data_IF_345044622979
#
_entry.id   IF_345044622979
#
_cell.length_a   1.000
_cell.length_b   1.000
_cell.length_c   1.000
_cell.angle_alpha   90.00
_cell.angle_beta   90.00
_cell.angle_gamma   90.00
#
_symmetry.space_group_name_H-M   'P 1'
#
loop_
_entity.id
_entity.type
_entity.pdbx_description
1 polymer ?
#
# COMPACT_ATOMS: atom_id res chain seq x y z
N UNK A 1 -40.58 34.54 23.37
CA UNK A 1 -39.11 34.77 23.16
C UNK A 1 -38.34 34.04 22.18
N UNK A 2 -38.16 34.37 20.97
CA UNK A 2 -37.45 34.27 19.94
C UNK A 2 -35.95 34.16 20.55
N UNK A 3 -35.53 32.49 19.95
CA UNK A 3 -34.38 31.75 20.46
C UNK A 3 -33.56 32.97 19.82
N UNK A 4 -32.09 33.39 19.90
CA UNK A 4 -31.72 33.87 19.14
C UNK A 4 -30.02 32.83 18.77
N UNK A 5 -30.10 32.89 17.32
CA UNK A 5 -29.41 32.10 17.26
C UNK A 5 -27.81 32.02 17.19
N UNK A 6 -27.46 31.06 17.70
CA UNK A 6 -26.00 30.73 18.20
C UNK A 6 -25.07 31.37 17.19
N UNK A 7 -24.48 32.69 17.61
CA UNK A 7 -23.37 33.23 16.40
C UNK A 7 -21.86 32.56 16.56
N UNK A 8 -22.06 31.46 16.68
CA UNK A 8 -20.48 30.81 17.25
C UNK A 8 -20.27 29.91 16.86
N UNK A 9 -20.77 29.48 15.63
CA UNK A 9 -20.58 28.20 14.75
C UNK A 9 -19.46 28.67 13.71
N UNK A 10 -18.30 28.90 13.92
CA UNK A 10 -17.56 28.66 12.96
C UNK A 10 -17.81 27.49 11.45
N UNK A 11 -17.80 28.46 10.50
CA UNK A 11 -18.43 27.85 8.96
C UNK A 11 -16.98 26.56 9.08
N UNK A 12 -17.35 25.07 8.42
CA UNK A 12 -17.29 24.51 8.61
C UNK A 12 -15.96 24.44 7.49
N UNK A 13 -14.79 24.17 7.65
CA UNK A 13 -14.07 23.87 6.40
C UNK A 13 -14.60 22.85 5.24
N UNK A 14 -14.09 23.47 4.08
CA UNK A 14 -14.38 22.69 3.39
C UNK A 14 -13.10 21.45 2.30
N UNK A 15 -13.67 20.00 2.03
CA UNK A 15 -12.14 19.43 2.08
C UNK A 15 -12.67 18.53 0.71
N UNK A 16 -11.87 18.42 0.04
CA UNK A 16 -11.84 17.82 -1.40
C UNK A 16 -10.97 16.96 -1.14
N UNK A 17 -11.55 15.37 -0.92
CA UNK A 17 -10.73 14.11 -1.15
C UNK A 17 -10.67 13.53 -2.57
N UNK A 18 -9.37 13.37 -3.20
CA UNK A 18 -9.19 12.40 -4.20
C UNK A 18 -8.81 11.07 -4.19
N UNK A 19 -9.66 9.82 -4.36
CA UNK A 19 -9.30 8.83 -4.70
C UNK A 19 -9.64 8.23 -6.02
N UNK A 20 -8.96 7.42 -6.74
CA UNK A 20 -9.17 6.57 -7.85
C UNK A 20 -10.51 6.34 -8.07
N UNK A 21 -10.67 5.06 -7.34
CA UNK A 21 -12.16 4.20 -7.64
C UNK A 21 -11.91 3.35 -6.20
N UNK A 22 -12.72 2.70 -5.89
CA UNK A 22 -12.94 1.46 -4.76
C UNK A 22 -13.10 -0.01 -5.93
N UNK A 23 -12.39 -0.48 -6.04
CA UNK A 23 -12.00 -2.39 -6.49
C UNK A 23 -13.64 -3.16 -5.85
N UNK A 24 -13.91 -4.21 -6.82
CA UNK A 24 -14.75 -5.22 -6.53
C UNK A 24 -14.03 -5.92 -5.33
N UNK A 25 -12.77 -5.53 -5.24
CA UNK A 25 -11.83 -6.35 -4.52
C UNK A 25 -11.33 -5.56 -3.58
N UNK A 26 -11.61 -5.77 -1.85
CA UNK A 26 -10.69 -4.19 -1.02
C UNK A 26 -9.41 -4.88 -0.97
N UNK A 27 -8.24 -4.22 -0.93
CA UNK A 27 -6.84 -4.29 -0.18
C UNK A 27 -6.99 -3.38 0.26
N UNK A 28 -5.30 -3.56 1.00
CA UNK A 28 -4.78 -2.20 1.84
C UNK A 28 -4.98 -0.63 1.49
N UNK A 29 -5.01 -0.56 -0.02
CA UNK A 29 -5.36 1.02 -0.77
C UNK A 29 -6.73 1.28 -0.21
N UNK A 30 -7.75 1.13 0.05
CA UNK A 30 -8.88 1.51 0.21
C UNK A 30 -9.50 1.79 1.70
N UNK A 31 -8.63 1.37 2.74
CA UNK A 31 -8.67 1.78 3.77
C UNK A 31 -8.16 2.83 4.58
N UNK A 32 -7.13 3.48 3.63
CA UNK A 32 -6.67 5.24 4.01
C UNK A 32 -7.65 6.28 3.44
N UNK A 33 -8.69 5.83 2.20
CA UNK A 33 -9.45 6.99 1.65
C UNK A 33 -10.41 7.08 2.78
N UNK A 34 -10.99 5.44 3.31
CA UNK A 34 -12.04 5.52 3.86
C UNK A 34 -12.08 6.12 5.31
N UNK A 35 -10.88 6.09 6.40
CA UNK A 35 -10.83 6.09 7.53
C UNK A 35 -10.52 7.66 7.50
N UNK A 36 -9.59 8.48 6.72
CA UNK A 36 -9.61 9.71 6.17
C UNK A 36 -11.19 10.26 5.92
N UNK A 37 -12.30 10.12 5.38
CA UNK A 37 -13.45 10.51 5.05
C UNK A 37 -14.19 10.62 6.17
N UNK A 38 -14.07 9.27 7.42
CA UNK A 38 -14.27 8.90 8.66
C UNK A 38 -14.52 10.19 9.54
N UNK A 39 -12.59 10.79 9.74
CA UNK A 39 -12.41 11.80 10.31
C UNK A 39 -12.61 12.72 10.12
N UNK A 40 -12.49 13.09 8.64
CA UNK A 40 -13.24 14.48 8.24
C UNK A 40 -14.44 15.12 8.35
N UNK A 41 -15.15 13.96 8.41
CA UNK A 41 -16.70 14.49 8.17
C UNK A 41 -17.12 14.58 9.76
N UNK A 42 -16.46 14.46 10.37
CA UNK A 42 -16.48 14.72 11.88
C UNK A 42 -16.71 16.49 12.35
N UNK A 43 -15.80 17.25 11.28
CA UNK A 43 -15.58 18.56 11.54
C UNK A 43 -15.08 19.53 10.16
N UNK A 44 -15.41 18.92 9.17
CA UNK A 44 -15.11 19.01 7.91
C UNK A 44 -16.87 19.21 6.94
N UNK A 45 -17.01 19.65 6.05
CA UNK A 45 -17.25 19.99 4.75
C UNK A 45 -16.96 18.49 3.65
N UNK A 46 -17.13 17.46 3.33
CA UNK A 46 -16.39 16.85 2.83
C UNK A 46 -16.85 16.33 1.34
N UNK A 47 -16.06 16.63 -0.27
CA UNK A 47 -16.52 16.03 -1.09
C UNK A 47 -15.34 14.94 -1.61
N UNK A 48 -15.60 13.75 -1.69
CA UNK A 48 -15.41 12.86 -2.71
C UNK A 48 -15.60 12.67 -3.69
N UNK A 49 -13.90 12.98 -4.61
CA UNK A 49 -14.04 12.89 -6.33
C UNK A 49 -13.33 11.25 -6.20
N UNK A 50 -14.47 10.93 -7.27
CA UNK A 50 -13.75 9.70 -8.29
C UNK A 50 -13.47 9.89 -9.53
N UNK A 51 -12.96 8.75 -10.08
CA UNK A 51 -12.76 8.34 -11.39
C UNK A 51 -13.83 7.94 -11.70
N UNK A 52 -13.87 6.74 -10.82
CA UNK A 52 -15.41 5.79 -11.12
C UNK A 52 -15.63 5.57 -9.89
N UNK A 53 -17.00 5.37 -9.84
CA UNK A 53 -17.90 4.98 -8.17
C UNK A 53 -17.54 3.68 -7.87
N UNK A 54 -17.04 2.83 -8.56
CA UNK A 54 -16.64 1.53 -8.48
C UNK A 54 -17.48 0.88 -7.05
N UNK A 55 -17.21 0.42 -6.13
CA UNK A 55 -17.52 -0.34 -5.47
C UNK A 55 -17.46 0.36 -3.77
N UNK A 56 -18.27 1.48 -3.88
CA UNK A 56 -17.54 2.30 -2.65
C UNK A 56 -18.87 1.93 -1.82
N UNK A 57 -19.95 1.35 -1.65
CA UNK A 57 -20.67 0.30 -0.95
C UNK A 57 -20.18 -0.52 -0.04
N UNK A 58 -20.07 -1.50 -0.94
CA UNK A 58 -19.22 -2.77 -0.63
C UNK A 58 -18.22 -2.56 0.22
N UNK A 59 -17.29 -1.32 -0.11
CA UNK A 59 -15.92 -0.87 0.55
C UNK A 59 -16.54 -0.47 1.88
N UNK A 60 -17.07 -0.17 2.06
CA UNK A 60 -17.71 -0.05 3.73
C UNK A 60 -18.07 -0.88 4.59
N UNK A 61 -18.71 -1.74 3.65
CA UNK A 61 -19.43 -3.28 4.80
C UNK A 61 -18.22 -3.69 4.86
N UNK A 62 -17.36 -3.97 3.85
CA UNK A 62 -16.12 -4.87 4.21
C UNK A 62 -15.35 -4.17 5.78
N UNK A 63 -14.91 -2.57 5.65
CA UNK A 63 -13.99 -2.45 6.18
C UNK A 63 -14.46 -2.26 7.78
N UNK A 64 -15.91 -2.05 7.88
CA UNK A 64 -16.92 -1.49 9.30
C UNK A 64 -16.30 -0.15 9.34
N UNK A 65 -16.32 0.99 8.16
CA UNK A 65 -16.02 2.13 8.85
C UNK A 65 -17.16 3.09 8.26
N UNK A 66 -17.65 3.55 9.56
CA UNK A 66 -18.83 4.93 9.77
C UNK A 66 -18.32 5.79 8.84
N UNK A 67 -19.34 5.83 8.29
CA UNK A 67 -19.12 7.47 7.27
C UNK A 67 -21.07 7.49 6.59
N UNK A 68 -20.75 8.57 7.12
CA UNK A 68 -22.47 9.42 7.05
C UNK A 68 -22.39 9.74 5.03
N UNK A 69 -23.02 9.14 4.40
CA UNK A 69 -22.75 8.96 2.79
C UNK A 69 -23.80 10.17 2.65
N UNK A 70 -25.49 10.40 3.40
CA UNK A 70 -25.86 11.46 3.31
C UNK A 70 -25.48 13.13 3.28
N UNK A 71 -24.23 13.33 4.26
CA UNK A 71 -23.44 14.62 4.32
C UNK A 71 -22.22 14.50 3.34
N UNK A 72 -21.95 13.10 2.80
CA UNK A 72 -20.77 13.18 1.62
C UNK A 72 -21.38 13.52 0.06
N UNK A 73 -20.71 14.42 -0.50
CA UNK A 73 -20.77 15.30 -1.41
C UNK A 73 -19.70 14.22 -2.33
N UNK A 74 -20.15 12.95 -3.48
CA UNK A 74 -19.57 12.71 -3.99
C UNK A 74 -19.62 13.08 -5.38
N UNK A 75 -18.43 13.35 -6.35
CA UNK A 75 -18.41 14.07 -7.89
C UNK A 75 -17.52 13.01 -8.91
N UNK A 76 -18.11 12.11 -9.43
CA UNK A 76 -17.49 11.66 -10.24
C UNK A 76 -16.97 11.78 -11.64
N UNK A 77 -15.44 11.86 -12.00
CA UNK A 77 -15.24 12.68 -12.79
C UNK A 77 -14.72 12.13 -14.08
N UNK A 78 -15.05 10.91 -14.29
CA UNK A 78 -15.06 10.14 -15.85
C UNK A 78 -16.47 9.94 -16.44
N UNK A 79 -16.64 9.64 -17.89
CA UNK A 79 -17.52 9.49 -18.25
C UNK A 79 -18.30 8.12 -17.56
N UNK A 80 -19.17 7.59 -18.00
CA UNK A 80 -20.20 6.62 -17.65
C UNK A 80 -19.24 4.94 -17.90
N UNK A 81 -18.73 5.19 -18.97
CA UNK A 81 -17.97 4.39 -19.80
C UNK A 81 -16.89 4.00 -19.63
N UNK A 82 -16.41 4.52 -18.74
CA UNK A 82 -14.79 5.23 -18.18
C UNK A 82 -14.44 3.40 -17.74
N UNK A 83 -13.53 2.89 -18.41
CA UNK A 83 -12.75 1.78 -17.57
C UNK A 83 -11.82 2.09 -16.75
N UNK A 84 -11.33 2.17 -15.35
CA UNK A 84 -10.17 2.09 -14.89
C UNK A 84 -8.36 1.85 -15.44
N UNK A 85 -8.70 0.80 -16.35
CA UNK A 85 -7.59 0.46 -17.22
C UNK A 85 -7.62 1.18 -18.45
N UNK A 86 -8.57 2.56 -18.53
CA UNK A 86 -8.52 3.95 -19.44
C UNK A 86 -7.08 4.37 -19.49
N UNK A 87 -6.45 4.30 -20.03
CA UNK A 87 -4.85 5.75 -19.81
C UNK A 87 -4.59 6.00 -20.73
N UNK A 88 -5.09 7.81 -21.03
CA UNK A 88 -4.77 8.60 -22.33
C UNK A 88 -4.81 10.08 -21.99
N UNK A 89 -4.22 10.70 -22.44
CA UNK A 89 -3.86 12.25 -22.49
C UNK A 89 -5.34 12.80 -22.08
N UNK A 90 -6.24 12.62 -23.08
CA UNK A 90 -8.16 13.15 -23.18
C UNK A 90 -8.29 12.95 -21.51
N UNK A 91 -8.35 11.85 -21.04
CA UNK A 91 -8.92 11.75 -19.61
C UNK A 91 -8.26 12.18 -19.03
N UNK A 92 -6.65 11.62 -18.91
CA UNK A 92 -5.97 12.53 -17.89
C UNK A 92 -6.49 14.16 -17.58
N UNK A 93 -6.31 14.92 -18.92
CA UNK A 93 -6.77 15.96 -18.92
C UNK A 93 -8.23 16.98 -18.35
N UNK A 94 -9.47 15.76 -18.87
CA UNK A 94 -10.85 15.75 -18.37
C UNK A 94 -10.72 15.68 -16.76
N UNK A 95 -10.10 15.22 -16.06
CA UNK A 95 -9.69 14.71 -15.00
C UNK A 95 -9.11 15.57 -14.27
N UNK A 96 -7.93 16.58 -14.61
CA UNK A 96 -7.22 17.59 -13.97
C UNK A 96 -8.09 18.85 -14.07
N UNK A 97 -8.86 19.14 -14.83
CA UNK A 97 -10.05 20.69 -15.17
C UNK A 97 -11.25 20.27 -14.51
N UNK A 98 -12.01 18.95 -14.24
CA UNK A 98 -12.75 18.07 -12.92
C UNK A 98 -12.23 19.08 -11.72
N UNK A 99 -10.93 18.57 -11.15
CA UNK A 99 -10.80 18.79 -10.21
C UNK A 99 -10.12 20.22 -9.57
N UNK A 100 -9.40 20.70 -10.58
CA UNK A 100 -9.19 21.64 -10.44
C UNK A 100 -9.97 22.76 -10.10
N UNK A 101 -11.32 22.47 -11.21
CA UNK A 101 -12.28 23.39 -10.59
C UNK A 101 -12.74 22.94 -9.26
N UNK A 102 -12.86 21.78 -9.32
CA UNK A 102 -13.33 21.71 -7.59
C UNK A 102 -12.68 22.22 -6.26
N UNK A 103 -11.27 22.31 -6.79
CA UNK A 103 -10.17 22.78 -5.89
C UNK A 103 -10.55 24.54 -5.38
N UNK A 104 -11.18 24.66 -6.87
CA UNK A 104 -11.54 26.72 -6.13
C UNK A 104 -12.22 26.60 -5.19
N UNK A 105 -13.38 26.10 -4.63
CA UNK A 105 -14.17 25.97 -3.48
C UNK A 105 -14.07 25.12 -2.31
N UNK A 106 -12.59 24.53 -2.85
CA UNK A 106 -12.19 23.72 -1.06
C UNK A 106 -11.07 24.25 -0.29
N UNK A 107 -11.06 24.68 0.54
CA UNK A 107 -9.64 24.70 1.79
C UNK A 107 -8.77 24.06 1.84
N UNK A 108 -9.29 22.90 1.70
CA UNK A 108 -7.81 21.47 1.26
C UNK A 108 -8.40 20.98 0.43
N UNK A 109 -7.17 20.13 -0.07
CA UNK A 109 -7.18 19.08 -1.13
C UNK A 109 -6.36 18.27 -0.57
N UNK A 110 -6.92 16.61 -0.72
CA UNK A 110 -6.05 15.63 -0.30
C UNK A 110 -6.39 14.54 -1.45
N UNK A 111 -5.45 13.91 -1.74
CA UNK A 111 -5.19 13.26 -2.34
C UNK A 111 -4.78 11.67 -2.37
N UNK A 112 -5.30 10.37 -1.84
CA UNK A 112 -5.26 9.01 -1.33
C UNK A 112 -4.71 8.04 -2.48
N UNK A 113 -4.02 7.99 -3.13
CA UNK A 113 -3.69 6.98 -3.69
C UNK A 113 -2.13 7.48 -4.10
N UNK A 114 -1.79 8.68 -5.16
CA UNK A 114 -0.94 9.07 -6.29
C UNK A 114 -1.12 10.53 -6.20
N UNK A 115 0.31 10.87 -6.56
CA UNK A 115 0.60 12.83 -7.17
C UNK A 115 -1.05 13.19 -7.79
N UNK A 116 -1.29 14.23 -7.27
CA UNK A 116 -2.74 14.87 -8.88
C UNK A 116 -2.32 16.23 -8.33
N UNK A 117 -2.52 16.96 -10.13
CA UNK A 117 -2.22 18.18 -9.85
C UNK A 117 -3.81 18.85 -9.46
N UNK A 118 -4.43 19.49 -8.22
CA UNK A 118 -5.53 20.50 -8.27
C UNK A 118 -5.21 21.65 -8.93
N UNK A 119 -3.90 22.11 -9.39
CA UNK A 119 -3.58 23.57 -9.72
C UNK A 119 -3.81 24.44 -8.07
N UNK A 120 -3.47 24.42 -7.03
CA UNK A 120 -3.10 24.27 -5.83
C UNK A 120 -2.57 23.88 -4.95
N UNK A 121 -2.16 24.55 -3.92
CA UNK A 121 -1.20 23.13 -3.40
C UNK A 121 -2.53 22.33 -2.39
N UNK A 122 -1.85 20.77 -2.15
CA UNK A 122 -2.69 19.87 -1.50
C UNK A 122 -1.70 18.91 -0.62
N UNK A 123 -2.57 17.93 -0.97
CA UNK A 123 -1.71 16.84 0.72
C UNK A 123 -2.15 15.53 -0.31
N UNK A 124 -0.43 14.46 -0.50
CA UNK A 124 -0.52 13.50 -1.38
C UNK A 124 0.17 12.35 -0.59
N UNK A 125 -1.35 11.67 -0.04
CA UNK A 125 -0.56 9.87 0.32
C UNK A 125 -0.22 9.32 -0.67
N UNK A 126 0.93 8.44 -0.55
CA UNK A 126 1.67 7.57 -1.39
C UNK A 126 1.31 6.16 -1.14
N UNK A 127 0.55 5.14 -1.45
CA UNK A 127 0.46 4.21 -1.29
C UNK A 127 1.10 3.26 -1.89
N UNK A 128 1.80 3.38 -2.78
CA UNK A 128 2.82 2.73 -3.57
C UNK A 128 4.32 3.07 -4.18
N UNK A 129 4.78 2.45 -4.53
CA UNK A 129 6.13 3.09 -5.54
C UNK A 129 5.78 3.55 -7.51
N UNK A 130 4.73 3.33 -7.70
CA UNK A 130 4.50 3.22 -8.95
C UNK A 130 3.40 4.76 -9.15
N UNK A 131 3.45 5.60 -8.52
CA UNK A 131 2.95 7.37 -8.79
C UNK A 131 4.09 7.81 -9.58
N UNK A 132 5.12 7.39 -9.87
CA UNK A 132 5.82 7.93 -10.59
C UNK A 132 5.95 8.70 -12.09
N UNK A 133 6.96 9.43 -13.05
CA UNK A 133 7.41 9.22 -14.13
C UNK A 133 7.62 8.01 -14.65
N UNK A 134 7.86 7.52 -15.89
CA UNK A 134 8.38 6.61 -16.04
C UNK A 134 10.01 6.23 -16.19
N UNK A 135 10.78 7.47 -15.38
CA UNK A 135 12.06 7.45 -15.02
C UNK A 135 12.23 7.51 -13.65
N UNK A 136 11.06 7.63 -12.92
CA UNK A 136 11.32 7.02 -11.29
C UNK A 136 10.66 5.58 -11.51
N UNK A 137 9.36 5.14 -12.29
CA UNK A 137 9.35 3.53 -12.12
C UNK A 137 10.79 2.83 -12.13
N UNK A 138 11.42 3.47 -13.47
CA UNK A 138 12.64 2.56 -13.84
C UNK A 138 13.51 2.44 -12.58
N UNK A 139 14.13 3.56 -12.18
CA UNK A 139 14.80 4.16 -10.83
C UNK A 139 14.33 3.38 -9.58
N UNK A 140 13.24 3.00 -9.41
CA UNK A 140 12.43 1.57 -8.15
C UNK A 140 13.27 0.80 -8.57
N UNK A 141 13.28 0.25 -9.57
CA UNK A 141 13.52 -1.08 -10.13
C UNK A 141 15.35 -1.44 -10.20
N UNK A 142 15.55 -0.30 -10.74
CA UNK A 142 17.48 -0.56 -10.78
C UNK A 142 18.43 0.05 -9.87
N UNK A 143 17.54 0.70 -9.22
CA UNK A 143 18.20 1.57 -8.18
C UNK A 143 19.53 2.83 -9.23
N UNK A 144 19.12 2.63 -10.51
CA UNK A 144 20.12 3.64 -11.19
C UNK A 144 19.54 4.65 -11.97
N UNK A 145 19.84 5.77 -11.79
CA UNK A 145 19.00 7.32 -12.72
C UNK A 145 20.04 7.04 -14.59
N UNK A 146 19.21 6.41 -15.32
CA UNK A 146 19.46 6.22 -16.36
C UNK A 146 20.32 7.42 -16.96
N UNK A 147 21.28 6.89 -16.99
CA UNK A 147 22.61 8.16 -18.03
C UNK A 147 22.02 8.40 -19.62
N UNK A 148 21.23 7.47 -19.85
CA UNK A 148 20.79 7.16 -21.62
C UNK A 148 19.51 6.65 -21.68
N UNK A 149 18.28 7.48 -22.30
CA UNK A 149 17.62 7.14 -22.54
C UNK A 149 17.54 7.01 -23.79
N UNK A 150 16.07 6.08 -24.72
CA UNK A 150 16.14 6.01 -26.00
C UNK A 150 15.21 7.23 -26.17
N UNK A 151 16.34 7.35 -27.75
CA UNK A 151 15.03 8.80 -28.32
C UNK A 151 13.82 8.74 -28.57
N UNK A 152 12.99 7.72 -28.89
CA UNK A 152 11.76 7.69 -28.77
C UNK A 152 11.11 7.79 -27.47
N UNK A 153 11.38 7.90 -26.32
CA UNK A 153 11.24 7.66 -25.19
C UNK A 153 11.23 9.30 -24.78
N UNK A 154 12.33 9.90 -25.32
CA UNK A 154 12.46 11.16 -24.91
C UNK A 154 11.62 12.08 -25.83
N UNK A 155 11.39 11.52 -27.18
CA UNK A 155 10.45 12.58 -28.19
C UNK A 155 9.27 12.42 -27.21
N UNK A 156 8.74 11.20 -26.98
CA UNK A 156 6.80 10.75 -26.08
C UNK A 156 7.30 11.93 -24.74
N UNK A 157 8.42 12.10 -24.20
CA UNK A 157 8.17 12.88 -22.65
C UNK A 157 8.46 14.14 -23.53
N UNK A 158 9.30 14.35 -24.23
CA UNK A 158 8.82 16.34 -24.55
C UNK A 158 7.98 16.31 -25.09
N UNK A 159 7.20 15.47 -25.84
CA UNK A 159 5.53 15.69 -26.62
C UNK A 159 4.09 15.44 -25.14
N UNK A 160 5.04 14.64 -24.44
CA UNK A 160 3.73 14.70 -23.04
C UNK A 160 3.93 16.09 -22.06
N UNK A 161 5.51 16.75 -22.00
CA UNK A 161 5.79 18.15 -21.26
C UNK A 161 4.97 19.19 -22.12
N UNK A 162 5.00 19.28 -23.13
CA UNK A 162 4.47 20.33 -23.88
C UNK A 162 3.11 20.04 -24.02
N UNK A 163 2.53 19.05 -23.98
CA UNK A 163 0.76 18.76 -24.39
C UNK A 163 0.80 19.01 -22.71
N UNK A 164 1.36 19.11 -21.68
CA UNK A 164 0.45 19.42 -20.36
C UNK A 164 1.00 20.89 -20.14
N UNK A 165 2.31 21.51 -20.72
CA UNK A 165 2.29 23.05 -20.59
C UNK A 165 1.38 23.95 -21.23
N UNK A 166 0.84 23.29 -22.37
CA UNK A 166 -0.65 23.88 -23.42
C UNK A 166 -2.01 23.75 -22.47
N UNK A 167 -1.85 22.70 -21.54
CA UNK A 167 -3.32 22.21 -21.17
C UNK A 167 -2.69 23.25 -19.42
N UNK A 168 -2.10 23.80 -19.12
CA UNK A 168 -1.58 24.14 -18.03
C UNK A 168 -1.57 23.00 -16.73
N UNK A 169 -0.96 21.94 -17.21
CA UNK A 169 -0.78 20.92 -15.92
C UNK A 169 0.31 20.83 -15.53
N UNK A 170 0.73 20.34 -14.21
CA UNK A 170 1.98 20.15 -13.48
C UNK A 170 3.04 18.94 -14.46
N UNK A 171 3.32 18.68 -14.14
CA UNK A 171 4.02 17.25 -14.15
C UNK A 171 4.34 16.89 -12.45
N UNK A 172 4.61 15.51 -12.85
CA UNK A 172 4.89 15.11 -10.71
C UNK A 172 6.37 15.88 -10.53
N UNK A 173 7.37 15.51 -11.36
CA UNK A 173 8.32 16.11 -10.67
C UNK A 173 8.06 17.76 -10.11
N UNK A 174 7.47 18.92 -10.76
CA UNK A 174 7.37 19.89 -10.27
C UNK A 174 6.04 19.97 -8.91
N UNK A 175 5.06 18.95 -8.88
CA UNK A 175 4.42 18.71 -8.03
C UNK A 175 5.41 17.85 -6.64
N UNK A 176 5.99 17.40 -6.67
CA UNK A 176 7.18 16.41 -5.44
C UNK A 176 7.82 17.66 -5.20
N UNK A 177 8.45 18.37 -6.08
CA UNK A 177 9.75 19.46 -5.52
C UNK A 177 8.89 21.05 -5.41
N UNK A 178 7.90 21.06 -5.42
CA UNK A 178 7.32 22.24 -4.64
C UNK A 178 6.93 22.32 -2.87
N UNK A 179 7.96 23.09 -2.41
CA UNK A 179 7.49 22.71 -1.07
C UNK A 179 6.17 23.50 -0.14
N UNK A 180 5.15 23.92 -1.27
CA UNK A 180 4.16 23.99 -1.24
C UNK A 180 3.31 23.13 -1.04
N UNK A 181 3.25 22.13 -1.45
CA UNK A 181 2.89 20.54 -1.68
C UNK A 181 3.34 19.23 -0.53
N UNK A 182 2.58 18.55 0.08
CA UNK A 182 2.42 18.09 1.35
C UNK A 182 2.72 16.21 0.61
N UNK A 183 3.65 15.96 0.86
CA UNK A 183 3.53 14.20 0.14
C UNK A 183 3.86 13.62 1.55
N UNK A 184 3.43 12.23 1.88
CA UNK A 184 3.21 11.41 2.92
C UNK A 184 3.39 10.11 2.23
N UNK A 185 4.37 9.32 1.97
CA UNK A 185 4.81 8.59 1.68
C UNK A 185 4.47 7.46 2.81
N UNK A 186 4.13 5.98 2.29
CA UNK A 186 4.15 4.82 2.91
C UNK A 186 5.31 4.15 3.53
N UNK A 187 6.40 4.54 4.09
CA UNK A 187 7.51 3.96 3.99
C UNK A 187 8.50 5.16 4.26
N UNK A 188 10.16 4.96 5.02
CA UNK A 188 10.94 5.47 4.99
C UNK A 188 11.67 5.00 3.57
N UNK A 189 11.53 4.07 3.16
CA UNK A 189 11.87 3.32 1.88
C UNK A 189 11.62 4.78 0.59
N UNK A 190 9.92 4.61 0.52
CA UNK A 190 9.83 5.46 -0.81
C UNK A 190 10.43 6.70 -0.42
N UNK A 191 10.32 7.25 0.99
CA UNK A 191 10.69 8.36 1.37
C UNK A 191 12.41 8.64 0.56
N UNK A 192 13.24 7.86 0.60
CA UNK A 192 14.80 7.54 0.08
C UNK A 192 14.40 7.76 -0.82
N UNK A 193 13.69 6.77 -1.82
CA UNK A 193 13.30 7.14 -3.28
C UNK A 193 13.41 8.22 -3.89
N UNK A 194 12.08 9.08 -3.33
CA UNK A 194 11.79 10.23 -3.81
C UNK A 194 12.99 11.13 -3.32
N UNK A 195 13.50 10.75 -2.24
CA UNK A 195 14.30 11.87 -2.18
C UNK A 195 16.18 11.94 -2.75
N UNK A 196 16.32 10.70 -3.26
CA UNK A 196 17.46 10.64 -4.24
C UNK A 196 16.75 10.41 -5.77
N UNK A 197 15.49 10.58 -6.27
CA UNK A 197 15.83 11.05 -7.51
C UNK A 197 15.14 11.96 -7.60
N UNK A 198 14.09 12.63 -6.87
CA UNK A 198 13.55 14.04 -7.04
C UNK A 198 14.56 15.37 -6.50
N UNK A 199 15.55 14.99 -5.43
CA UNK A 199 16.14 15.77 -4.41
C UNK A 199 15.36 16.21 -3.48
N UNK A 200 14.30 15.90 -3.14
CA UNK A 200 13.78 16.07 -1.69
C UNK A 200 12.51 16.11 -2.01
N UNK A 201 11.66 16.28 -1.37
CA UNK A 201 10.37 16.86 -1.09
C UNK A 201 9.37 17.16 0.38
N UNK A 202 8.72 18.07 0.61
CA UNK A 202 8.21 18.57 1.99
C UNK A 202 6.87 17.42 2.07
N UNK A 203 7.39 17.24 3.54
CA UNK A 203 6.05 15.92 4.20
C UNK A 203 6.54 15.27 5.08
N UNK A 204 5.83 14.13 5.36
CA UNK A 204 6.44 13.03 6.29
C UNK A 204 6.01 12.02 6.25
N UNK A 205 6.62 10.90 7.00
CA UNK A 205 5.94 9.18 6.61
C UNK A 205 4.77 9.20 7.34
N UNK A 206 3.65 8.79 6.68
CA UNK A 206 2.64 7.91 7.32
C UNK A 206 2.19 6.16 6.67
N UNK A 207 3.02 5.73 8.11
CA UNK A 207 2.87 3.73 7.88
C UNK A 207 1.44 3.66 7.93
N UNK A 208 1.01 2.88 6.82
CA UNK A 208 -0.76 1.95 7.05
C UNK A 208 -0.43 0.95 8.15
N UNK A 209 -1.74 0.74 8.63
CA UNK A 209 -1.88 -0.19 9.66
C UNK A 209 -2.24 -1.40 8.96
N UNK A 210 -2.21 -2.43 10.28
CA UNK A 210 -2.34 -3.67 9.54
C UNK A 210 -3.85 -3.67 9.83
N UNK A 211 -4.52 -4.23 8.64
CA UNK A 211 -6.10 -4.06 8.41
C UNK A 211 -7.19 -5.25 9.20
N UNK A 212 -6.45 -6.22 9.46
CA UNK A 212 -6.83 -7.31 10.23
C UNK A 212 -6.58 -7.16 11.81
N UNK A 213 -7.80 -7.71 12.38
CA UNK A 213 -7.62 -8.05 13.46
C UNK A 213 -7.24 -9.70 13.98
N UNK A 214 -6.50 -9.77 14.55
CA UNK A 214 -6.55 -11.65 14.62
C UNK A 214 -6.78 -11.84 16.41
N UNK A 215 -8.36 -12.09 16.45
CA UNK A 215 -8.28 -12.49 18.11
C UNK A 215 -7.62 -13.61 18.29
N UNK A 216 -6.95 -13.72 19.25
CA UNK A 216 -5.84 -14.65 20.28
C UNK A 216 -6.66 -15.95 20.20
N UNK A 217 -6.42 -16.70 19.38
CA UNK A 217 -6.91 -18.33 19.89
C UNK A 217 -6.06 -18.81 19.85
N UNK A 218 -6.22 -20.00 20.99
CA UNK A 218 -4.98 -20.74 21.40
C UNK A 218 -4.71 -21.79 20.05
N UNK A 219 -4.49 -21.59 19.12
CA UNK A 219 -4.11 -22.65 17.84
C UNK A 219 -3.17 -23.10 18.06
N UNK A 220 -2.63 -24.17 18.02
CA UNK A 220 -1.16 -25.30 18.00
C UNK A 220 -1.09 -24.60 16.41
N UNK A 221 0.28 -24.27 16.32
CA UNK A 221 1.12 -23.77 14.95
C UNK A 221 2.09 -25.09 14.57
N UNK A 222 1.74 -25.17 13.14
CA UNK A 222 2.58 -25.85 12.59
C UNK A 222 4.21 -25.50 12.43
N UNK A 223 4.99 -25.93 13.18
CA UNK A 223 6.03 -25.57 13.46
C UNK A 223 7.10 -25.64 12.05
N UNK A 224 6.38 -26.29 10.87
CA UNK A 224 7.02 -26.50 9.91
C UNK A 224 6.65 -26.00 8.87
N UNK A 225 5.16 -25.41 8.95
CA UNK A 225 4.54 -24.42 8.18
C UNK A 225 5.10 -22.94 7.30
N UNK A 226 5.50 -22.70 6.37
CA UNK A 226 5.84 -21.41 5.85
C UNK A 226 4.42 -21.07 4.85
N UNK A 227 3.87 -19.68 5.27
CA UNK A 227 3.06 -19.09 5.03
C UNK A 227 2.90 -17.85 4.23
N UNK A 228 2.85 -17.85 2.86
CA UNK A 228 2.75 -16.53 2.24
C UNK A 228 0.92 -16.46 1.76
N UNK A 229 0.46 -14.94 1.68
CA UNK A 229 -1.10 -14.36 2.10
C UNK A 229 -0.28 -13.32 0.98
N UNK A 230 -0.93 -13.07 -0.57
CA UNK A 230 -0.99 -12.02 -0.95
C UNK A 230 -1.44 -12.34 -2.67
N UNK A 231 -1.41 -11.38 -3.41
CA UNK A 231 -1.78 -11.71 -4.78
C UNK A 231 -0.49 -12.77 -5.54
N UNK A 232 -1.09 -13.35 -6.25
CA UNK A 232 0.06 -14.74 -6.57
C UNK A 232 0.04 -13.76 -8.15
N UNK A 233 1.73 -13.10 -8.52
CA UNK A 233 1.80 -12.76 -9.48
C UNK A 233 3.66 -12.61 -9.44
N UNK A 234 4.33 -12.44 -10.70
CA UNK A 234 5.46 -12.62 -11.02
C UNK A 234 6.38 -11.76 -10.01
N UNK A 235 5.68 -10.24 -10.00
CA UNK A 235 6.50 -9.05 -9.47
C UNK A 235 6.65 -9.69 -7.65
N UNK A 236 5.82 -10.62 -7.63
CA UNK A 236 6.24 -11.34 -5.86
C UNK A 236 7.25 -12.08 -5.87
N UNK A 237 7.83 -12.58 -6.59
CA UNK A 237 8.67 -13.91 -6.63
C UNK A 237 8.87 -15.24 -6.33
N UNK A 238 7.38 -15.43 -6.63
CA UNK A 238 7.04 -16.75 -6.20
C UNK A 238 7.62 -18.23 -5.94
N UNK A 239 8.83 -17.83 -7.09
CA UNK A 239 9.48 -18.80 -7.68
C UNK A 239 10.92 -19.03 -6.68
N UNK A 240 11.29 -17.74 -6.02
CA UNK A 240 12.32 -17.37 -4.90
C UNK A 240 11.74 -18.22 -3.92
N UNK A 241 10.44 -17.71 -3.42
CA UNK A 241 9.74 -18.09 -2.14
C UNK A 241 9.91 -19.66 -1.95
N UNK A 242 9.61 -20.68 -3.38
CA UNK A 242 9.71 -21.69 -4.16
C UNK A 242 11.33 -22.63 -3.35
N UNK A 243 11.95 -21.89 -4.09
CA UNK A 243 13.73 -22.26 -4.29
C UNK A 243 14.60 -22.00 -2.39
N UNK A 244 13.65 -20.98 -2.06
CA UNK A 244 14.04 -20.84 -0.53
C UNK A 244 13.55 -21.82 0.30
N UNK A 245 12.56 -22.25 0.05
CA UNK A 245 11.99 -23.55 1.32
C UNK A 245 12.12 -24.72 0.90
N UNK A 246 12.41 -25.12 -0.45
CA UNK A 246 13.23 -26.76 -0.86
C UNK A 246 14.39 -26.49 -1.10
N UNK A 247 15.51 -25.41 -0.41
CA UNK A 247 16.78 -25.44 0.22
C UNK A 247 16.78 -25.74 1.15
N UNK A 248 16.14 -24.55 2.13
CA UNK A 248 16.12 -25.21 3.82
C UNK A 248 15.54 -26.49 3.85
N UNK A 249 14.67 -27.09 3.22
CA UNK A 249 14.45 -28.65 3.66
C UNK A 249 15.30 -29.41 3.56
N UNK A 250 16.13 -29.07 2.18
CA UNK A 250 17.32 -30.38 1.70
C UNK A 250 18.50 -29.72 2.86
N UNK A 251 18.91 -28.70 3.38
CA UNK A 251 19.49 -28.21 4.75
C UNK A 251 19.35 -28.85 5.64
N UNK A 252 17.88 -28.86 6.06
CA UNK A 252 17.31 -28.99 7.69
C UNK A 252 17.13 -30.75 8.03
N UNK A 253 16.68 -30.98 6.18
CA UNK A 253 16.00 -32.68 6.53
C UNK A 253 14.50 -32.34 7.31
N UNK A 254 13.98 -31.57 7.71
CA UNK A 254 12.66 -31.40 7.81
C UNK A 254 11.83 -30.84 6.94
N UNK A 255 10.52 -31.69 7.17
CA UNK A 255 9.81 -31.61 6.39
C UNK A 255 8.60 -31.08 6.39
N UNK A 256 9.34 -29.29 6.15
CA UNK A 256 8.59 -27.96 6.08
C UNK A 256 7.38 -28.34 4.75
N UNK A 257 6.35 -27.25 5.10
CA UNK A 257 5.20 -27.01 4.48
C UNK A 257 5.26 -25.26 3.79
N UNK A 258 5.16 -25.57 2.48
CA UNK A 258 4.74 -23.88 2.07
C UNK A 258 3.18 -23.79 1.63
N UNK A 259 2.65 -23.14 1.39
CA UNK A 259 1.17 -22.56 1.28
C UNK A 259 1.02 -21.37 1.28
N UNK A 260 0.68 -21.08 -0.52
CA UNK A 260 0.50 -19.64 -0.93
C UNK A 260 -0.93 -19.06 -1.46
N UNK A 261 -1.49 -18.46 -0.28
CA UNK A 261 -2.91 -18.12 0.07
C UNK A 261 -2.86 -17.02 -0.80
N UNK A 262 -4.14 -16.84 -1.34
CA UNK A 262 -3.99 -15.68 -2.71
C UNK A 262 -5.02 -16.05 -3.78
N UNK A 263 -5.08 -14.39 -4.55
CA UNK A 263 -5.56 -14.78 -5.87
C UNK A 263 -4.15 -14.85 -6.83
N UNK A 264 -4.49 -15.82 -8.02
CA UNK A 264 -3.04 -15.36 -9.04
C UNK A 264 -3.54 -14.25 -9.96
N UNK A 265 -2.88 -13.46 -10.31
CA UNK A 265 -2.83 -12.23 -11.06
C UNK A 265 -3.54 -12.48 -12.55
N UNK A 266 -3.30 -13.51 -12.81
CA UNK A 266 -3.82 -14.24 -14.65
C UNK A 266 -4.08 -15.41 -14.43
N UNK A 267 -4.50 -16.31 -15.56
CA UNK A 267 -4.74 -17.68 -15.39
C UNK A 267 -3.44 -18.52 -15.86
N UNK A 268 -2.82 -17.22 -17.22
CA UNK A 268 -1.58 -17.81 -17.28
C UNK A 268 -0.40 -18.18 -16.36
N UNK A 269 -0.24 -17.46 -15.50
CA UNK A 269 0.68 -17.58 -13.94
C UNK A 269 0.26 -18.31 -13.58
N UNK A 270 -0.83 -18.37 -13.06
CA UNK A 270 -1.82 -19.90 -12.61
C UNK A 270 -0.99 -21.23 -12.56
N UNK A 271 -1.37 -21.36 -13.81
CA UNK A 271 -1.12 -22.36 -14.73
C UNK A 271 0.69 -22.65 -14.79
N UNK A 272 1.51 -21.50 -14.84
CA UNK A 272 2.96 -21.36 -14.77
C UNK A 272 3.03 -22.18 -13.17
N UNK A 273 2.63 -21.38 -12.70
CA UNK A 273 2.94 -22.09 -11.02
C UNK A 273 2.42 -23.43 -10.63
N UNK A 274 1.45 -23.92 -11.39
CA UNK A 274 0.64 -25.35 -10.96
C UNK A 274 1.56 -26.08 -11.99
N UNK A 275 1.67 -25.89 -12.73
CA UNK A 275 3.54 -26.75 -13.43
C UNK A 275 4.70 -26.46 -12.92
N UNK A 276 5.19 -25.95 -12.28
CA UNK A 276 5.94 -25.77 -11.45
C UNK A 276 6.34 -26.11 -10.20
N UNK A 277 5.18 -26.05 -9.77
CA UNK A 277 4.68 -27.33 -8.30
C UNK A 277 4.34 -28.69 -8.04
N UNK A 278 4.07 -29.14 -9.29
CA UNK A 278 3.59 -30.38 -10.38
C UNK A 278 4.37 -31.86 -9.22
N UNK A 279 5.33 -31.58 -8.66
CA UNK A 279 6.40 -32.06 -8.35
C UNK A 279 6.55 -32.06 -6.75
N UNK A 280 6.08 -31.18 -6.50
CA UNK A 280 6.40 -31.02 -4.97
C UNK A 280 5.37 -30.83 -3.84
N UNK A 281 4.88 -32.28 -3.44
CA UNK A 281 3.49 -32.06 -2.80
C UNK A 281 3.31 -31.42 -1.59
N UNK A 282 4.14 -30.80 -1.13
CA UNK A 282 4.53 -29.98 0.11
C UNK A 282 4.31 -28.01 0.14
N UNK A 283 3.63 -28.06 -1.17
CA UNK A 283 3.12 -27.02 -1.56
C UNK A 283 1.55 -26.76 -1.82
N UNK A 284 0.86 -26.15 -1.46
CA UNK A 284 -0.51 -26.05 -1.51
C UNK A 284 -1.23 -24.59 -1.82
N UNK A 285 -2.33 -23.84 -2.34
CA UNK A 285 -3.32 -23.47 -2.69
C UNK A 285 -4.21 -23.06 -1.93
N UNK A 286 -4.36 -22.69 -1.49
CA UNK A 286 -5.80 -22.76 -0.56
C UNK A 286 -6.49 -21.40 -1.31
N UNK A 287 -5.93 -21.00 -2.39
CA UNK A 287 -6.82 -19.73 -2.70
C UNK A 287 -7.04 -18.52 -1.95
N UNK A 288 -7.89 -17.68 -2.56
CA UNK A 288 -7.99 -16.30 -1.89
C UNK A 288 -8.60 -16.48 -0.80
N UNK A 289 -8.30 -15.63 0.73
CA UNK A 289 -8.92 -16.22 2.00
C UNK A 289 -9.22 -14.62 2.63
N UNK A 290 -9.74 -14.67 3.36
CA UNK A 290 -11.14 -13.39 3.93
C UNK A 290 -10.89 -13.82 5.67
N UNK A 291 -11.40 -12.76 6.16
CA UNK A 291 -12.27 -13.07 7.55
C UNK A 291 -11.33 -13.93 8.68
N UNK A 292 -12.50 -14.74 9.05
CA UNK A 292 -12.02 -15.88 10.04
C UNK A 292 -10.75 -17.10 9.02
N UNK A 293 -11.16 -17.47 8.01
CA UNK A 293 -10.14 -18.40 6.89
C UNK A 293 -8.83 -17.67 6.70
N UNK A 294 -8.83 -16.31 6.96
CA UNK A 294 -7.57 -15.86 6.40
C UNK A 294 -6.58 -15.85 7.75
N UNK A 295 -7.78 -15.53 9.32
CA UNK A 295 -7.03 -15.87 10.57
C UNK A 295 -6.39 -17.09 10.88
N UNK A 296 -6.89 -18.26 10.50
CA UNK A 296 -6.88 -19.42 11.23
C UNK A 296 -5.86 -19.86 10.16
N UNK A 297 -5.62 -19.40 8.58
CA UNK A 297 -4.33 -19.49 8.01
C UNK A 297 -3.39 -18.90 8.62
N UNK A 298 -3.27 -17.70 9.08
CA UNK A 298 -1.85 -17.25 9.36
C UNK A 298 -1.61 -17.81 10.76
N UNK A 299 -3.08 -17.96 11.45
CA UNK A 299 -2.33 -18.16 12.84
C UNK A 299 -2.04 -19.99 12.79
N UNK A 300 -2.16 -20.79 12.46
CA UNK A 300 -1.59 -21.91 11.98
C UNK A 300 -0.08 -22.19 11.35
N UNK A 301 0.47 -21.32 11.06
CA UNK A 301 1.69 -21.01 10.30
C UNK A 301 3.06 -20.44 11.43
N UNK A 302 4.34 -21.02 11.43
CA UNK A 302 4.95 -20.07 12.08
C UNK A 302 5.89 -19.34 11.48
N UNK A 303 6.02 -19.48 10.02
CA UNK A 303 7.12 -18.99 9.42
C UNK A 303 6.53 -17.99 8.47
N UNK A 304 6.55 -17.02 7.56
CA UNK A 304 6.37 -16.46 6.30
C UNK A 304 7.75 -16.03 5.50
N UNK A 305 7.75 -16.45 4.52
CA UNK A 305 8.92 -15.89 3.47
C UNK A 305 8.22 -14.62 2.70
N UNK A 306 8.58 -13.54 2.13
CA UNK A 306 8.53 -12.55 1.58
C UNK A 306 10.09 -12.38 0.60
N UNK A 307 9.94 -12.19 -1.10
CA UNK A 307 10.91 -11.98 -1.79
C UNK A 307 10.78 -11.08 -2.75
N UNK A 308 9.93 -9.70 -3.15
CA UNK A 308 9.50 -8.79 -3.45
C UNK A 308 10.70 -7.83 -2.86
N UNK A 309 11.81 -7.29 -3.32
CA UNK A 309 12.72 -6.05 -3.38
C UNK A 309 12.35 -4.95 -3.12
N UNK A 310 11.34 -4.69 -4.28
CA UNK A 310 10.60 -3.52 -4.32
C UNK A 310 9.48 -2.99 -3.50
N UNK A 311 8.82 -4.08 -2.87
CA UNK A 311 7.87 -3.56 -1.85
C UNK A 311 7.57 -2.55 -1.11
N UNK A 312 6.57 -1.76 -1.71
CA UNK A 312 7.00 -0.67 -0.95
C UNK A 312 6.37 -0.22 0.06
N UNK A 313 6.17 -1.06 1.29
CA UNK A 313 5.57 -1.23 2.75
C UNK A 313 5.74 -2.54 2.84
N UNK A 314 4.51 -3.43 2.74
CA UNK A 314 4.11 -4.82 3.42
C UNK A 314 3.32 -4.64 3.89
N UNK A 315 1.84 -4.68 3.55
CA UNK A 315 0.90 -4.89 4.85
C UNK A 315 1.29 -6.55 5.05
N UNK A 316 0.61 -7.09 4.26
CA UNK A 316 1.16 -8.54 4.83
C UNK A 316 2.02 -8.85 5.80
N UNK A 317 3.40 -8.41 6.02
CA UNK A 317 4.32 -8.91 6.54
C UNK A 317 3.86 -8.15 7.90
N UNK A 318 3.60 -7.12 8.02
CA UNK A 318 2.67 -6.64 9.47
C UNK A 318 1.71 -7.65 9.94
N UNK A 319 0.69 -8.16 8.75
CA UNK A 319 -0.13 -9.56 9.50
C UNK A 319 0.26 -10.45 9.99
N UNK A 320 1.59 -10.99 9.05
CA UNK A 320 2.48 -11.57 9.63
C UNK A 320 3.08 -11.79 11.02
N UNK A 321 3.92 -10.70 11.72
CA UNK A 321 4.13 -10.37 12.36
C UNK A 321 3.12 -10.39 13.37
N UNK A 322 1.81 -9.48 13.61
CA UNK A 322 0.60 -9.81 14.34
C UNK A 322 0.04 -10.92 14.55
N UNK A 323 -0.11 -12.03 13.39
CA UNK A 323 -0.60 -12.83 13.79
C UNK A 323 0.40 -13.72 14.18
N UNK A 324 1.22 -13.48 15.03
CA UNK A 324 3.08 -14.10 15.39
C UNK A 324 3.72 -15.23 14.99
N UNK A 325 3.82 -14.82 13.22
CA UNK A 325 4.83 -15.59 12.15
C UNK A 325 5.81 -14.64 12.62
N UNK A 326 7.26 -15.23 11.86
CA UNK A 326 7.96 -15.13 11.79
C UNK A 326 8.59 -14.91 9.98
N UNK A 327 8.47 -13.27 9.69
CA UNK A 327 8.50 -12.79 8.44
C UNK A 327 10.28 -12.75 8.07
N UNK A 328 10.51 -13.84 6.88
CA UNK A 328 12.13 -13.44 6.35
C UNK A 328 11.92 -12.78 4.80
N UNK A 329 13.03 -11.87 5.38
CA UNK A 329 12.68 -10.79 3.87
C UNK A 329 14.05 -10.31 3.33
N UNK A 330 13.64 -9.58 2.05
CA UNK A 330 15.21 -8.90 1.67
C UNK A 330 15.59 -7.61 2.50
N UNK A 331 16.80 -8.11 2.99
CA UNK A 331 17.44 -6.46 3.49
C UNK A 331 16.97 -5.09 2.62
N UNK A 332 16.60 -5.23 1.87
CA UNK A 332 15.77 -3.82 1.18
C UNK A 332 14.45 -3.58 1.31
N UNK A 333 14.23 -2.35 0.69
CA UNK A 333 12.55 -1.80 0.49
C UNK A 333 11.78 -2.21 1.73
N UNK A 334 10.41 -1.75 1.51
CA UNK A 334 9.53 -1.11 2.90
C UNK A 334 9.83 -2.94 3.45
N UNK A 335 9.44 -3.73 3.08
CA UNK A 335 9.17 -4.98 3.71
C UNK A 335 10.30 -4.98 4.80
N UNK A 336 11.83 -4.58 4.56
CA UNK A 336 13.09 -4.48 5.58
C UNK A 336 12.87 -3.96 6.69
N UNK A 337 12.60 -2.77 5.73
CA UNK A 337 11.72 -1.68 7.27
C UNK A 337 10.63 -1.72 7.94
N UNK A 338 9.58 -2.76 7.33
CA UNK A 338 8.79 -3.24 8.40
C UNK A 338 9.20 -4.24 9.50
N UNK A 339 9.89 -5.01 8.91
CA UNK A 339 10.55 -5.97 10.27
C UNK A 339 11.07 -5.44 11.17
N UNK A 340 12.70 -4.50 10.52
CA UNK A 340 13.57 -3.66 11.83
C UNK A 340 14.26 -4.97 12.24
N UNK A 341 14.38 -5.68 11.56
CA UNK A 341 15.24 -6.92 11.69
C UNK A 341 16.49 -7.61 11.28
N UNK A 342 17.46 -7.22 11.20
CA UNK A 342 18.50 -8.02 10.21
C UNK A 342 18.96 -9.48 10.26
N UNK A 343 18.67 -10.15 11.63
CA UNK A 343 18.55 -11.34 11.73
C UNK A 343 17.30 -11.55 10.72
N UNK A 344 16.18 -11.24 10.47
CA UNK A 344 15.05 -11.50 9.31
C UNK A 344 15.35 -11.31 8.67
N UNK A 345 16.87 -10.70 8.08
CA UNK A 345 16.51 -10.19 6.62
C UNK A 345 17.86 -10.57 5.97
N UNK A 346 17.33 -11.30 4.05
CA UNK A 346 18.74 -11.59 3.66
C UNK A 346 19.05 -10.90 1.85
N UNK A 347 19.95 -11.17 1.27
CA UNK A 347 20.16 -10.38 0.57
C UNK A 347 20.40 -11.56 -0.70
N UNK A 348 20.70 -13.07 -0.40
CA UNK A 348 20.48 -14.15 -1.20
C UNK A 348 19.53 -15.12 -0.99
N UNK A 349 19.08 -15.87 -1.57
CA UNK A 349 18.51 -17.19 -1.12
C UNK A 349 18.84 -18.00 -0.69
N UNK A 350 20.38 -18.36 -0.71
CA UNK A 350 20.89 -18.73 0.42
C UNK A 350 20.91 -18.33 1.36
N UNK A 351 21.03 -17.61 2.09
CA UNK A 351 21.37 -16.50 3.11
C UNK A 351 19.68 -16.76 3.33
N UNK A 352 18.45 -16.69 3.40
CA UNK A 352 16.87 -16.81 3.39
C UNK A 352 16.90 -18.51 4.15
N UNK A 353 17.73 -19.31 2.95
CA UNK A 353 17.17 -20.89 3.28
C UNK A 353 18.10 -21.05 4.98
N UNK A 354 19.25 -20.35 5.25
CA UNK A 354 19.90 -20.15 6.50
C UNK A 354 19.00 -19.83 7.95
N UNK A 355 18.64 -18.61 7.17
CA UNK A 355 17.87 -18.12 8.34
C UNK A 355 16.85 -19.04 8.64
N UNK A 356 16.02 -19.36 7.92
CA UNK A 356 14.74 -20.67 7.95
C UNK A 356 15.52 -21.33 9.01
N UNK A 357 16.58 -22.57 8.71
CA UNK A 357 17.57 -23.76 9.09
C UNK A 357 17.22 -23.36 10.69
N UNK A 358 18.17 -21.89 10.73
CA UNK A 358 18.21 -21.37 12.29
C UNK A 358 17.20 -21.47 12.70
N UNK A 359 16.29 -20.51 12.33
CA UNK A 359 14.91 -20.71 13.05
C UNK A 359 14.17 -22.16 13.53
N UNK A 360 14.61 -23.14 12.21
CA UNK A 360 14.42 -24.58 12.79
C UNK A 360 14.95 -25.52 13.76
N UNK A 361 16.26 -24.99 13.63
CA UNK A 361 17.23 -25.88 14.91
C UNK A 361 17.64 -24.87 16.45
N UNK A 362 17.13 -23.78 16.37
CA UNK A 362 17.49 -23.13 17.87
C UNK A 362 16.44 -22.71 18.12
N UNK A 363 15.72 -23.09 19.04
CA UNK A 363 14.35 -22.63 19.82
C UNK A 363 14.41 -21.40 20.38
N UNK A 364 15.40 -21.09 21.13
CA UNK A 364 15.77 -19.88 21.81
C UNK A 364 15.74 -18.95 20.76
N UNK A 365 16.16 -18.81 19.61
CA UNK A 365 16.30 -18.23 19.00
C UNK A 365 15.14 -17.53 18.31
N UNK A 366 14.01 -18.60 17.86
CA UNK A 366 13.18 -18.49 16.95
C UNK A 366 12.30 -17.76 18.27
N UNK A 367 12.36 -18.24 19.50
CA UNK A 367 11.23 -17.24 20.08
C UNK A 367 11.64 -15.97 20.36
N UNK A 368 12.61 -15.73 20.67
CA UNK A 368 13.44 -14.36 20.72
C UNK A 368 13.05 -13.65 19.49
N UNK A 369 13.23 -14.13 18.17
CA UNK A 369 12.64 -13.55 17.06
C UNK A 369 11.29 -13.38 16.77
N UNK A 370 10.42 -13.98 17.08
CA UNK A 370 8.86 -14.14 17.37
C UNK A 370 8.79 -12.81 18.17
N UNK A 371 8.87 -12.70 19.72
CA UNK A 371 8.58 -11.49 19.82
C UNK A 371 9.33 -10.23 19.70
N UNK A 372 10.09 -10.42 19.40
CA UNK A 372 10.61 -9.07 18.41
C UNK A 372 9.86 -8.40 17.33
N UNK A 373 9.17 -9.24 16.50
CA UNK A 373 8.29 -9.07 15.64
C UNK A 373 6.99 -8.87 16.20
N UNK A 374 6.83 -9.60 17.18
CA UNK A 374 5.69 -9.16 17.92
C UNK A 374 5.43 -7.99 18.68
N UNK A 375 6.18 -7.18 19.13
CA UNK A 375 6.44 -5.76 19.45
C UNK A 375 6.34 -4.87 18.99
N UNK A 376 7.42 -5.34 17.33
CA UNK A 376 6.92 -4.29 16.45
C UNK A 376 5.82 -3.96 15.36
N UNK A 377 5.15 -5.04 15.30
CA UNK A 377 3.57 -5.16 15.19
C UNK A 377 2.93 -4.12 15.44
N UNK A 378 3.38 -3.85 17.41
CA UNK A 378 2.44 -2.58 17.81
C UNK A 378 2.63 -1.54 17.22
N UNK A 379 3.69 -0.83 16.28
CA UNK A 379 3.56 0.29 15.52
C UNK A 379 2.62 0.44 14.76
N UNK A 380 2.07 -0.56 13.92
CA UNK A 380 1.36 -0.74 12.52
C UNK A 380 -0.10 -1.11 13.53
N UNK A 381 -0.75 -1.25 14.34
CA UNK A 381 -2.05 -1.68 14.56
C UNK A 381 -2.50 -0.07 14.07
N UNK A 382 -4.30 -0.50 14.63
CA UNK A 382 -5.43 0.11 13.61
C UNK A 382 -5.19 1.37 14.54
N UNK A 383 -5.35 1.29 15.98
CA UNK A 383 -5.16 2.24 17.15
C UNK A 383 -4.05 3.16 16.85
N UNK A 384 -2.90 2.82 16.49
CA UNK A 384 -1.63 3.47 16.43
C UNK A 384 -1.83 4.23 15.16
N UNK A 385 -2.22 3.85 13.92
CA UNK A 385 -3.05 4.31 12.80
C UNK A 385 -3.75 5.30 12.96
N UNK A 386 -4.49 4.87 13.53
CA UNK A 386 -5.72 6.10 13.57
C UNK A 386 -5.51 7.43 14.45
N UNK A 387 -5.13 6.96 15.41
CA UNK A 387 -4.28 8.46 16.64
C UNK A 387 -3.20 9.53 15.62
N UNK A 388 -2.23 8.89 14.46
CA UNK A 388 -1.23 9.53 13.66
C UNK A 388 -2.33 9.80 12.62
N UNK A 389 -3.24 9.68 12.36
CA UNK A 389 -4.51 9.97 11.71
C UNK A 389 -4.77 11.00 12.09
N UNK A 390 -5.64 11.08 12.79
CA UNK A 390 -6.17 12.04 13.98
C UNK A 390 -5.09 13.41 13.98
N UNK A 391 -4.01 12.88 14.54
CA UNK A 391 -3.20 14.18 14.63
C UNK A 391 -2.80 14.97 13.75
N UNK A 392 -2.21 14.13 12.50
CA UNK A 392 -1.95 14.83 11.23
C UNK A 392 -3.71 15.75 10.65
N UNK A 393 -4.63 15.23 10.23
CA UNK A 393 -5.42 15.87 9.88
C UNK A 393 -5.94 16.94 10.83
N UNK A 394 -5.69 17.12 12.38
CA UNK A 394 -6.15 18.20 13.38
C UNK A 394 -4.92 19.45 12.41
N UNK A 395 -3.60 18.66 12.38
CA UNK A 395 -2.64 19.80 11.83
C UNK A 395 -2.89 20.57 10.83
N UNK A 396 -3.41 19.79 9.88
CA UNK A 396 -3.83 20.43 8.34
C UNK A 396 -4.94 21.21 8.82
N UNK A 397 -5.73 21.09 8.95
CA UNK A 397 -6.98 21.80 9.03
C UNK A 397 -6.79 22.80 9.94
N UNK A 398 -6.38 22.85 11.06
CA UNK A 398 -5.40 24.34 11.72
C UNK A 398 -4.63 25.19 10.80
N UNK A 399 -3.66 24.66 10.05
CA UNK A 399 -2.99 25.60 8.75
C UNK A 399 -3.75 25.97 7.73
N UNK A 400 -4.80 25.66 7.54
CA UNK A 400 -5.02 26.03 6.22
C UNK A 400 -6.23 27.14 6.01
#
# INVERSE_FOLDING_TARGET
MCAEPDMNVRPKKKVLVYYRYFGLKHGGGDYLPLTLLSELQKDCDVTLALDWEGHFDLALEFYGIPIDTERLHKVILMPEDYMPTDQNAFLSFRRFRKLKKLAKSADICIATDNIMDFGRPAHHFLSSAAFGDSGFVDYVKTRTIPTSVPLSRRLRDLADLVLRRILGMRTRREIICDRKEHIYPNSDFIADLLTKYYGGFNGTVFYPPTIFDFEPRAMERDPLKVAYIGRLEAGKRLSEIIAIVERARALSGKDLTLSFAGRPYSEAYQNELKKTTADKPWIDFPGELHGENKSAFLLSATYAVHAMREEAFGISITEYMKAGLIPIVPDEGGAFEVVGNRDLSYHTDEEAANILVRLLDDPDFRERQRRLCSERAGLFTKDAYLERQHKLLKDIIEAS
#
